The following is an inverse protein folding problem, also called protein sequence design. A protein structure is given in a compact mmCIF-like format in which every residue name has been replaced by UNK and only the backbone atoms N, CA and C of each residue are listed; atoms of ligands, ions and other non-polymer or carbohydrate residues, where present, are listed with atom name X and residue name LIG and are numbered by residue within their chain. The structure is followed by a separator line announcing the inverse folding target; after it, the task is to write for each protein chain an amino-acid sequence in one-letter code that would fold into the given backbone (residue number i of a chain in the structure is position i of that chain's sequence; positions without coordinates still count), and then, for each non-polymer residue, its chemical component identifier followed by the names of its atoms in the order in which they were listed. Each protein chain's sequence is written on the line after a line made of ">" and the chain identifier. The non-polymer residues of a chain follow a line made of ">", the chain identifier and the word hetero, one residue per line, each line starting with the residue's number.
data_IF_084105807878
#
_entry.id   IF_084105807878
#
_cell.length_a   1.000
_cell.length_b   1.000
_cell.length_c   1.000
_cell.angle_alpha   90.00
_cell.angle_beta   90.00
_cell.angle_gamma   90.00
#
_symmetry.space_group_name_H-M   'P 1'
#
loop_
_entity.id
_entity.type
_entity.pdbx_description
1 polymer ?
#
# COMPACT_ATOMS: atom_id res chain seq x y z
N UNK A 1 16.91 2.09 -6.72
CA UNK A 1 17.22 2.93 -5.27
C UNK A 1 15.36 2.68 -4.87
N UNK A 2 15.23 2.39 -3.59
CA UNK A 2 13.73 2.46 -2.87
C UNK A 2 13.87 4.22 -2.63
N UNK A 3 12.16 4.56 -2.15
CA UNK A 3 12.32 5.74 -1.99
C UNK A 3 12.23 6.00 -0.24
N UNK A 4 12.28 7.20 0.47
CA UNK A 4 12.92 7.02 1.77
C UNK A 4 14.51 7.24 2.07
N UNK A 5 14.89 7.14 1.13
CA UNK A 5 16.11 7.55 1.72
C UNK A 5 16.89 8.81 1.88
N UNK A 6 16.39 9.30 3.28
CA UNK A 6 17.14 11.13 3.55
C UNK A 6 18.05 11.01 4.09
N UNK A 7 19.18 9.41 4.81
CA UNK A 7 19.92 9.58 5.54
C UNK A 7 21.08 9.97 4.30
N UNK A 8 22.19 10.47 4.67
CA UNK A 8 23.07 11.80 3.99
C UNK A 8 22.97 12.54 3.00
N UNK A 9 21.61 12.54 3.17
CA UNK A 9 21.42 14.09 2.13
C UNK A 9 20.69 14.92 3.14
N UNK A 10 20.74 16.48 3.19
CA UNK A 10 19.94 17.28 3.72
C UNK A 10 18.43 17.64 2.91
N UNK A 11 17.39 16.89 3.44
CA UNK A 11 16.19 16.59 2.62
C UNK A 11 15.22 17.61 3.73
N UNK A 12 14.68 18.28 2.82
CA UNK A 12 13.79 19.30 3.23
C UNK A 12 12.06 18.79 3.04
N UNK A 13 11.85 18.58 2.07
CA UNK A 13 10.41 17.73 1.47
C UNK A 13 10.93 16.08 1.13
N UNK A 14 10.16 15.10 1.10
CA UNK A 14 10.40 14.07 1.13
C UNK A 14 9.47 13.53 0.05
N UNK A 15 9.12 13.90 -1.22
CA UNK A 15 7.54 13.48 -2.28
C UNK A 15 8.46 11.85 -2.48
N UNK A 16 9.41 10.99 -2.21
CA UNK A 16 9.70 10.04 -2.39
C UNK A 16 8.77 8.43 -1.87
N UNK A 17 8.43 9.23 -0.61
CA UNK A 17 7.47 8.12 0.41
C UNK A 17 5.68 8.59 0.13
N UNK A 18 5.03 7.82 -0.17
CA UNK A 18 3.42 8.04 -0.66
C UNK A 18 2.56 7.82 1.09
N UNK A 19 3.38 8.54 1.87
CA UNK A 19 2.33 8.70 3.38
C UNK A 19 1.00 9.40 2.80
N UNK A 20 0.62 9.13 4.16
CA UNK A 20 -0.87 9.67 4.50
C UNK A 20 -0.25 11.83 4.45
N UNK A 21 -0.83 12.43 3.73
CA UNK A 21 -0.20 14.27 4.40
C UNK A 21 -0.79 14.56 5.40
N UNK A 22 -1.36 13.96 6.10
CA UNK A 22 -2.33 14.24 7.51
C UNK A 22 -1.05 14.21 8.38
N UNK A 23 -0.05 13.46 8.45
CA UNK A 23 0.74 12.43 9.66
C UNK A 23 -0.06 11.57 10.27
N UNK A 24 0.74 10.92 11.58
CA UNK A 24 0.10 10.53 12.15
C UNK A 24 -1.14 10.93 12.96
N UNK A 25 -2.33 10.24 13.54
CA UNK A 25 -3.30 10.85 14.03
C UNK A 25 -2.60 10.59 15.60
N UNK A 26 -3.61 11.71 16.64
CA UNK A 26 -2.82 12.09 17.53
C UNK A 26 -3.30 10.93 18.77
N UNK A 27 -3.69 10.07 18.41
CA UNK A 27 -4.36 8.75 19.02
C UNK A 27 -3.37 7.80 19.35
N UNK A 28 -2.51 7.84 18.14
CA UNK A 28 -1.76 6.79 17.74
C UNK A 28 -0.27 7.39 17.97
N UNK A 29 0.18 8.82 18.05
CA UNK A 29 1.43 9.26 18.66
C UNK A 29 0.68 9.09 20.27
N UNK A 30 0.08 9.22 21.08
CA UNK A 30 -0.25 8.94 22.35
C UNK A 30 -0.22 7.52 22.60
N UNK A 31 -0.19 6.50 22.06
CA UNK A 31 -0.24 5.14 22.30
C UNK A 31 1.15 4.92 21.59
N UNK A 32 1.88 5.36 20.47
CA UNK A 32 3.34 5.08 20.81
C UNK A 32 4.07 5.92 22.37
N UNK A 33 3.79 6.61 22.50
CA UNK A 33 4.43 7.70 23.64
C UNK A 33 3.92 6.92 25.11
N UNK A 34 2.45 6.21 24.90
CA UNK A 34 2.78 5.11 26.45
C UNK A 34 3.49 3.55 26.38
N UNK A 35 3.99 2.91 24.97
CA UNK A 35 4.19 2.18 25.16
C UNK A 35 5.64 2.08 25.12
N UNK A 36 6.46 3.80 25.82
CA UNK A 36 7.83 3.52 26.27
C UNK A 36 7.96 2.67 27.96
N UNK A 37 6.48 3.03 28.83
CA UNK A 37 6.59 2.11 29.51
C UNK A 37 6.23 1.00 29.60
N UNK A 38 6.30 0.27 28.59
CA UNK A 38 6.14 -1.17 28.28
C UNK A 38 7.47 -1.54 27.61
N UNK A 39 8.64 -1.16 27.19
CA UNK A 39 9.88 -1.84 26.52
C UNK A 39 10.60 -3.21 27.38
N UNK A 40 10.09 -2.92 28.95
CA UNK A 40 10.81 -3.90 29.39
C UNK A 40 10.06 -5.51 29.04
N UNK A 41 8.75 -5.31 28.68
CA UNK A 41 7.91 -6.51 27.95
C UNK A 41 8.07 -7.76 27.11
N UNK A 42 7.77 -8.88 26.69
CA UNK A 42 7.52 -8.98 25.76
C UNK A 42 6.02 -9.03 25.17
N UNK A 43 6.14 -8.24 23.65
CA UNK A 43 4.80 -8.13 23.43
C UNK A 43 3.72 -9.04 23.43
N UNK A 44 2.19 -9.34 23.32
CA UNK A 44 1.51 -10.44 23.18
C UNK A 44 1.69 -11.07 22.10
N UNK A 45 2.41 -12.61 22.17
CA UNK A 45 2.26 -13.23 20.97
C UNK A 45 1.35 -13.58 20.43
N UNK A 46 0.17 -13.31 20.43
CA UNK A 46 -0.98 -13.43 20.23
C UNK A 46 -1.65 -12.42 19.74
N UNK A 47 -1.41 -10.83 19.84
CA UNK A 47 -1.89 -9.84 19.14
C UNK A 47 -3.24 -9.72 19.50
N UNK A 48 -3.86 -9.98 20.23
CA UNK A 48 -5.25 -10.41 20.70
C UNK A 48 -6.43 -9.63 20.76
N UNK A 49 -5.91 -8.14 21.53
CA UNK A 49 -6.38 -6.96 20.96
C UNK A 49 -6.58 -6.32 20.01
N UNK A 50 -5.43 -6.18 19.20
CA UNK A 50 -4.98 -5.64 17.89
C UNK A 50 -6.34 -6.59 16.77
N UNK A 51 -6.14 -8.26 17.34
CA UNK A 51 -6.24 -8.66 15.78
C UNK A 51 -8.04 -9.24 16.43
N UNK A 52 -8.36 -8.76 17.31
CA UNK A 52 -10.12 -8.63 17.63
C UNK A 52 -10.19 -7.47 17.12
N UNK A 53 -9.60 -6.14 16.85
CA UNK A 53 -9.97 -4.90 16.97
C UNK A 53 -10.21 -5.10 14.52
N UNK A 54 -9.34 -6.22 14.27
CA UNK A 54 -8.89 -5.95 12.51
C UNK A 54 -10.62 -6.96 12.38
N UNK A 55 -10.79 -8.02 13.05
CA UNK A 55 -11.88 -8.94 12.76
C UNK A 55 -13.13 -8.05 12.80
N UNK A 56 -13.46 -7.55 14.17
CA UNK A 56 -14.78 -6.55 14.42
C UNK A 56 -14.73 -5.77 13.28
N UNK A 57 -14.03 -4.54 12.73
CA UNK A 57 -13.62 -4.05 11.73
C UNK A 57 -13.67 -4.46 10.17
N UNK A 58 -13.63 -5.61 9.87
CA UNK A 58 -13.92 -6.16 9.11
C UNK A 58 -14.63 -7.33 8.47
N UNK A 59 -15.59 -7.56 10.15
CA UNK A 59 -16.36 -8.44 10.10
C UNK A 59 -16.12 -9.85 9.39
N UNK A 60 -14.97 -10.62 9.85
CA UNK A 60 -13.81 -11.85 9.50
C UNK A 60 -13.76 -12.46 10.79
N UNK A 61 -13.69 -13.91 10.88
CA UNK A 61 -13.10 -14.67 11.93
C UNK A 61 -11.46 -14.19 11.91
N UNK A 62 -11.28 -14.23 13.61
CA UNK A 62 -9.75 -13.56 14.17
C UNK A 62 -8.65 -14.89 13.22
N UNK A 63 -9.05 -15.86 13.01
CA UNK A 63 -8.27 -17.19 12.23
C UNK A 63 -7.74 -16.96 10.72
N UNK A 64 -8.86 -15.61 10.36
CA UNK A 64 -8.67 -15.39 9.08
C UNK A 64 -7.83 -13.94 8.70
N UNK A 65 -6.69 -13.61 9.83
CA UNK A 65 -5.92 -12.33 9.86
C UNK A 65 -4.84 -13.25 10.13
N UNK A 66 -3.68 -12.57 9.70
CA UNK A 66 -2.10 -12.61 10.01
C UNK A 66 -1.67 -11.03 10.27
N UNK A 67 -0.61 -10.77 11.18
CA UNK A 67 -0.44 -10.08 11.23
C UNK A 67 1.19 -9.76 11.42
N UNK A 68 2.01 -8.71 10.67
CA UNK A 68 3.39 -8.98 10.21
C UNK A 68 4.37 -7.33 10.75
N UNK A 69 5.23 -7.72 10.68
CA UNK A 69 6.45 -6.34 10.80
C UNK A 69 6.57 -5.55 9.54
N UNK A 70 5.05 -4.92 8.79
CA UNK A 70 4.80 -4.39 7.90
C UNK A 70 4.63 -5.32 6.55
N UNK A 71 4.63 -4.93 5.54
CA UNK A 71 3.63 -5.59 4.55
C UNK A 71 4.93 -6.36 4.10
N UNK A 72 6.11 -6.09 4.07
CA UNK A 72 7.46 -6.72 3.43
C UNK A 72 7.79 -8.07 3.90
N UNK A 73 7.76 -8.13 5.65
CA UNK A 73 7.85 -9.64 6.05
C UNK A 73 6.53 -10.71 5.66
N UNK A 74 4.88 -9.91 5.62
CA UNK A 74 4.15 -10.59 5.04
C UNK A 74 4.28 -11.10 4.16
N UNK A 75 4.85 -10.25 2.97
CA UNK A 75 4.69 -10.47 1.78
C UNK A 75 5.83 -11.91 1.66
N UNK A 76 7.01 -12.06 2.35
CA UNK A 76 7.67 -13.22 2.49
C UNK A 76 7.33 -14.32 2.97
N UNK A 77 6.86 -14.04 3.89
CA UNK A 77 5.63 -15.22 4.34
C UNK A 77 5.03 -16.02 3.79
N UNK A 78 4.03 -15.29 3.21
CA UNK A 78 3.22 -15.63 1.91
C UNK A 78 3.89 -16.18 1.18
N UNK A 79 5.02 -15.91 0.12
CA UNK A 79 5.84 -16.51 -1.07
C UNK A 79 6.57 -17.94 -0.06
N UNK A 80 6.67 -18.01 0.79
CA UNK A 80 7.58 -18.98 1.40
C UNK A 80 6.46 -19.78 1.68
N UNK A 81 5.24 -20.03 2.27
CA UNK A 81 4.11 -20.42 2.36
C UNK A 81 3.50 -21.08 1.11
N UNK A 82 3.76 -20.70 0.02
CA UNK A 82 3.43 -20.98 -1.55
C UNK A 82 4.02 -21.46 -2.14
N UNK A 83 5.69 -20.95 -1.83
CA UNK A 83 7.16 -21.73 -2.95
C UNK A 83 6.24 -21.84 -4.39
N UNK A 84 5.71 -20.64 -4.84
CA UNK A 84 5.17 -20.51 -6.04
C UNK A 84 6.38 -21.29 -7.02
N UNK A 85 6.16 -22.16 -8.11
CA UNK A 85 7.31 -22.35 -9.34
C UNK A 85 6.98 -21.81 -10.36
N UNK A 86 5.83 -21.64 -10.62
CA UNK A 86 5.69 -19.92 -11.42
C UNK A 86 4.74 -18.50 -10.76
N UNK A 87 4.79 -17.89 -10.73
CA UNK A 87 4.29 -16.46 -10.51
C UNK A 87 4.21 -15.33 -11.77
N UNK A 88 2.83 -14.76 -11.90
CA UNK A 88 2.36 -13.39 -13.11
C UNK A 88 2.79 -12.24 -11.45
N UNK A 89 3.40 -11.47 -12.47
CA UNK A 89 2.96 -9.99 -11.37
C UNK A 89 2.85 -9.09 -12.86
N UNK A 90 2.40 -7.52 -12.58
CA UNK A 90 2.49 -6.73 -13.42
C UNK A 90 3.66 -5.80 -13.29
N UNK A 91 4.04 -5.59 -14.69
CA UNK A 91 5.29 -4.22 -14.82
C UNK A 91 5.19 -3.03 -15.33
N UNK A 92 5.32 -1.90 -14.61
CA UNK A 92 6.09 -1.82 -13.50
C UNK A 92 5.01 -2.27 -12.28
N UNK A 93 5.85 -2.72 -10.97
CA UNK A 93 4.87 -2.69 -9.89
C UNK A 93 6.31 -2.54 -8.76
N UNK A 94 5.73 -2.68 -7.84
CA UNK A 94 6.62 -2.78 -6.52
C UNK A 94 7.82 -3.95 -6.53
N UNK A 95 8.85 -3.38 -6.35
CA UNK A 95 10.07 -4.21 -6.94
C UNK A 95 9.98 -5.30 -5.50
N UNK A 96 9.89 -4.99 -4.32
CA UNK A 96 9.79 -5.97 -3.21
C UNK A 96 9.03 -6.99 -3.84
N UNK A 97 8.34 -7.58 -4.32
CA UNK A 97 7.76 -8.54 -5.12
C UNK A 97 8.63 -9.55 -5.62
N UNK A 98 9.52 -9.12 -6.57
CA UNK A 98 10.67 -9.90 -7.09
C UNK A 98 11.54 -10.42 -6.02
N UNK A 99 11.74 -8.84 -5.52
CA UNK A 99 13.26 -9.57 -4.06
C UNK A 99 12.55 -10.68 -3.16
N UNK A 100 11.23 -10.48 -2.74
CA UNK A 100 10.93 -11.83 -1.79
C UNK A 100 10.91 -13.37 -2.17
N UNK A 101 10.47 -13.38 -4.08
CA UNK A 101 9.93 -14.56 -4.74
C UNK A 101 11.88 -14.92 -4.86
N UNK A 102 13.12 -13.69 -5.20
CA UNK A 102 14.02 -14.59 -5.61
C UNK A 102 14.94 -14.85 -4.15
N UNK A 103 14.43 -14.38 -2.92
CA UNK A 103 15.00 -14.82 -1.75
C UNK A 103 14.08 -15.63 -1.29
N UNK A 104 12.88 -16.30 -1.40
CA UNK A 104 12.25 -17.64 -0.52
C UNK A 104 11.81 -18.69 -1.56
N UNK A 105 11.54 -18.00 -2.87
CA UNK A 105 11.26 -19.03 -3.88
C UNK A 105 12.61 -19.36 -5.29
N UNK A 106 13.66 -18.90 -5.13
CA UNK A 106 14.79 -18.69 -6.14
C UNK A 106 13.97 -19.47 -7.52
N UNK A 107 13.92 -20.46 -7.61
CA UNK A 107 13.69 -20.89 -8.39
C UNK A 107 12.79 -20.91 -9.57
N UNK A 108 11.57 -19.86 -8.94
CA UNK A 108 10.00 -19.60 -9.40
C UNK A 108 10.32 -18.73 -10.51
N UNK A 109 9.86 -19.14 -11.94
CA UNK A 109 10.11 -18.43 -13.03
C UNK A 109 8.87 -17.12 -13.13
N UNK A 110 9.11 -16.20 -13.25
CA UNK A 110 8.36 -14.87 -13.58
C UNK A 110 7.81 -14.28 -14.55
N UNK A 111 6.65 -14.47 -14.67
CA UNK A 111 6.34 -14.05 -15.98
C UNK A 111 5.37 -12.33 -15.44
N UNK A 112 6.11 -11.24 -16.03
CA UNK A 112 5.30 -10.04 -15.79
C UNK A 112 4.57 -9.65 -17.02
N UNK A 113 3.55 -9.18 -16.60
CA UNK A 113 1.92 -8.77 -17.37
C UNK A 113 2.76 -7.28 -17.33
N UNK A 114 2.77 -6.64 -19.02
CA UNK A 114 3.55 -5.54 -19.21
C UNK A 114 2.27 -4.58 -19.31
N UNK A 115 2.70 -3.46 -18.25
CA UNK A 115 1.32 -2.21 -18.60
C UNK A 115 1.95 -0.99 -19.33
N UNK A 116 1.82 -0.97 -20.37
CA UNK A 116 1.97 0.30 -21.19
C UNK A 116 1.76 1.74 -21.20
N UNK A 117 2.72 2.64 -21.22
CA UNK A 117 2.64 4.27 -21.16
C UNK A 117 1.54 4.49 -21.71
N UNK A 118 1.72 3.97 -23.09
CA UNK A 118 0.94 4.64 -24.27
C UNK A 118 -1.01 3.88 -23.87
N UNK A 119 -1.37 2.99 -22.75
CA UNK A 119 -2.39 2.68 -22.38
C UNK A 119 -2.64 3.34 -20.76
N UNK A 120 -2.20 4.39 -20.51
CA UNK A 120 -1.93 4.70 -19.41
C UNK A 120 -1.59 4.00 -18.03
N UNK A 121 -0.83 2.77 -18.65
CA UNK A 121 -0.48 1.40 -17.62
C UNK A 121 -1.74 0.90 -16.56
N UNK A 122 -2.57 0.67 -17.89
CA UNK A 122 -3.96 0.55 -17.75
C UNK A 122 -3.90 -1.10 -17.27
N UNK A 123 -4.45 -1.97 -16.53
CA UNK A 123 -4.37 -3.41 -16.93
C UNK A 123 -4.83 -4.25 -18.07
N UNK A 124 -4.58 -4.88 -18.42
CA UNK A 124 -4.44 -5.39 -20.15
C UNK A 124 -5.82 -6.17 -19.84
N UNK A 125 -6.64 -6.15 -20.41
CA UNK A 125 -8.02 -6.34 -20.99
C UNK A 125 -8.11 -8.15 -21.01
N UNK A 126 -7.06 -8.80 -21.57
CA UNK A 126 -6.93 -10.42 -21.84
C UNK A 126 -6.44 -10.64 -20.66
N UNK A 127 -6.10 -10.05 -19.18
CA UNK A 127 -5.43 -11.28 -18.36
C UNK A 127 -6.48 -12.03 -17.66
N UNK A 128 -7.36 -12.33 -17.72
CA UNK A 128 -8.44 -13.72 -17.51
C UNK A 128 -7.39 -14.91 -18.55
N UNK A 129 -7.72 -14.59 -19.78
CA UNK A 129 -7.06 -15.35 -20.89
C UNK A 129 -5.82 -15.51 -20.54
N UNK A 130 -4.91 -14.69 -19.65
CA UNK A 130 -3.64 -14.91 -19.63
C UNK A 130 -3.44 -15.79 -18.14
N UNK A 131 -3.85 -15.40 -17.62
CA UNK A 131 -3.92 -16.42 -16.02
C UNK A 131 -4.33 -17.67 -16.42
N UNK A 132 -5.22 -18.08 -17.10
CA UNK A 132 -6.29 -19.29 -17.83
C UNK A 132 -5.25 -20.20 -18.58
N UNK A 133 -4.19 -18.78 -19.33
CA UNK A 133 -2.97 -20.00 -20.39
C UNK A 133 -1.58 -20.41 -19.81
N UNK A 134 -1.54 -19.33 -18.54
CA UNK A 134 0.23 -19.34 -18.16
C UNK A 134 -0.18 -20.97 -16.86
N UNK A 135 -1.54 -20.69 -16.05
CA UNK A 135 -1.97 -21.28 -15.05
C UNK A 135 -0.97 -20.92 -13.58
N UNK A 136 -0.70 -19.44 -13.14
CA UNK A 136 0.26 -19.73 -12.41
C UNK A 136 0.37 -20.40 -11.04
N UNK A 137 1.18 -20.25 -10.16
CA UNK A 137 0.82 -21.04 -8.79
C UNK A 137 0.31 -19.80 -8.02
N UNK A 138 0.99 -18.36 -8.48
CA UNK A 138 0.86 -17.05 -7.79
C UNK A 138 0.78 -16.18 -8.75
N UNK A 139 -0.53 -15.54 -8.31
CA UNK A 139 -0.77 -14.24 -8.95
C UNK A 139 -0.81 -12.56 -8.18
N UNK A 140 0.11 -12.12 -8.10
CA UNK A 140 0.73 -10.47 -7.22
C UNK A 140 -0.13 -9.40 -8.27
N UNK A 141 -1.01 -9.30 -7.34
CA UNK A 141 -1.62 -7.21 -8.01
C UNK A 141 -1.20 -6.61 -6.60
N UNK A 142 -1.20 -4.90 -7.60
CA UNK A 142 -1.33 -3.73 -6.61
C UNK A 142 -2.63 -2.83 -6.67
N UNK A 143 -3.36 -2.35 -5.66
CA UNK A 143 -4.71 -1.95 -5.93
C UNK A 143 -4.36 -0.87 -4.66
N UNK A 144 -4.16 0.23 -5.54
CA UNK A 144 -3.58 1.29 -6.63
C UNK A 144 -2.25 0.13 -6.43
N UNK A 145 -2.21 0.18 -8.39
CA UNK A 145 -0.77 0.05 -8.44
C UNK A 145 0.21 1.35 -8.43
N UNK A 146 1.66 0.32 -8.18
CA UNK A 146 2.49 1.29 -7.75
C UNK A 146 3.53 0.98 -8.48
N UNK A 147 4.36 2.01 -9.30
CA UNK A 147 4.02 3.45 -9.86
C UNK A 147 2.53 4.02 -10.09
N UNK A 148 2.21 3.55 -10.92
CA UNK A 148 1.41 4.53 -11.69
C UNK A 148 0.10 5.03 -10.87
N UNK A 149 -0.18 4.36 -9.69
CA UNK A 149 -1.65 4.94 -9.21
C UNK A 149 -2.96 4.46 -9.44
N UNK A 150 -3.32 3.40 -10.65
CA UNK A 150 -4.43 3.36 -11.26
C UNK A 150 -5.33 2.14 -10.45
N UNK A 151 -6.40 2.12 -9.94
CA UNK A 151 -7.07 1.14 -9.58
C UNK A 151 -7.85 -0.01 -10.52
N UNK A 152 -8.00 -0.69 -10.00
CA UNK A 152 -8.61 -1.74 -10.47
C UNK A 152 -10.05 -2.00 -9.86
N UNK A 153 -11.08 -2.21 -10.79
CA UNK A 153 -12.78 -1.77 -9.87
C UNK A 153 -12.75 -3.50 -9.24
N UNK A 154 -13.81 -3.04 -8.61
CA UNK A 154 -13.91 -4.18 -7.77
C UNK A 154 -14.99 -5.22 -8.44
N UNK A 155 -15.63 -4.85 -10.15
CA UNK A 155 -15.84 -5.97 -10.91
C UNK A 155 -14.95 -6.62 -11.56
N UNK A 156 -14.27 -6.26 -11.94
CA UNK A 156 -12.84 -6.62 -12.93
C UNK A 156 -11.87 -7.69 -11.80
N UNK A 157 -11.58 -6.51 -10.73
CA UNK A 157 -11.40 -7.63 -9.37
C UNK A 157 -11.80 -9.01 -9.08
N UNK A 158 -13.21 -9.25 -9.60
CA UNK A 158 -14.40 -10.51 -9.03
C UNK A 158 -13.78 -11.24 -10.53
N UNK A 159 -13.83 -10.99 -11.35
CA UNK A 159 -13.15 -11.66 -12.81
C UNK A 159 -12.06 -12.30 -12.66
N UNK A 160 -10.97 -11.38 -12.36
CA UNK A 160 -9.57 -12.03 -11.78
C UNK A 160 -9.24 -13.18 -10.28
N UNK A 161 -10.08 -13.09 -10.16
CA UNK A 161 -10.45 -13.82 -8.52
C UNK A 161 -11.22 -14.89 -9.20
N UNK A 162 -12.44 -14.56 -10.11
CA UNK A 162 -12.70 -16.11 -10.56
C UNK A 162 -11.94 -17.14 -11.50
N UNK A 163 -10.93 -16.35 -12.49
CA UNK A 163 -10.36 -16.94 -13.37
C UNK A 163 -8.86 -17.55 -12.71
N UNK A 164 -8.69 -17.04 -11.35
CA UNK A 164 -7.38 -17.02 -10.48
C UNK A 164 -8.17 -18.83 -9.71
N UNK A 165 -9.29 -18.55 -9.33
CA UNK A 165 -10.14 -19.93 -8.66
C UNK A 165 -9.89 -21.39 -10.44
N UNK A 166 -10.64 -20.78 -10.95
CA UNK A 166 -10.40 -21.76 -12.02
C UNK A 166 -9.66 -22.37 -12.86
N UNK A 167 -7.90 -21.27 -12.62
CA UNK A 167 -6.41 -21.98 -13.01
C UNK A 167 -6.21 -22.48 -11.50
N UNK A 168 -6.55 -22.95 -10.36
CA UNK A 168 -6.08 -23.06 -9.75
C UNK A 168 -4.41 -21.64 -8.35
N UNK A 169 -4.80 -20.64 -9.01
CA UNK A 169 -3.85 -19.97 -8.85
C UNK A 169 -4.66 -19.22 -7.84
N UNK A 170 -3.16 -18.94 -6.63
CA UNK A 170 -3.34 -18.25 -5.20
C UNK A 170 -3.20 -16.23 -6.00
N UNK A 171 -4.15 -15.76 -5.56
CA UNK A 171 -4.33 -14.30 -6.01
C UNK A 171 -3.30 -13.63 -4.43
N UNK A 172 -2.22 -13.03 -4.57
CA UNK A 172 -1.65 -12.02 -3.36
C UNK A 172 -2.30 -10.54 -4.12
N UNK A 173 -3.66 -10.20 -3.78
CA UNK A 173 -3.78 -8.84 -3.52
C UNK A 173 -3.47 -7.53 -2.50
N UNK A 174 -2.24 -6.79 -3.20
CA UNK A 174 -1.51 -5.68 -2.09
C UNK A 174 -2.32 -4.73 -2.27
N UNK A 175 -3.11 -4.02 -1.15
CA UNK A 175 -4.32 -2.89 -0.88
C UNK A 175 -3.83 -2.08 -0.04
N UNK A 176 -2.37 -1.89 0.19
CA UNK A 176 -1.37 -0.95 1.17
C UNK A 176 -1.88 0.41 0.96
N UNK A 177 -2.57 0.72 -0.15
CA UNK A 177 -2.76 2.06 -0.73
C UNK A 177 -4.33 2.16 -0.82
N UNK A 178 -5.11 1.37 -0.54
CA UNK A 178 -6.54 1.50 -1.43
C UNK A 178 -7.67 2.26 -0.58
N UNK A 179 -7.25 2.32 0.97
CA UNK A 179 -7.98 3.40 1.94
C UNK A 179 -7.62 5.00 1.79
N UNK A 180 -6.60 4.95 1.41
CA UNK A 180 -6.12 6.90 0.53
C UNK A 180 -6.36 7.09 -0.40
N UNK A 181 -7.17 5.82 -1.37
CA UNK A 181 -7.81 6.08 -2.51
C UNK A 181 -9.09 6.34 -2.25
N UNK A 182 -9.74 5.82 -1.15
CA UNK A 182 -11.31 5.67 -1.00
C UNK A 182 -11.82 4.51 -1.74
N UNK A 183 -11.13 3.72 -1.88
CA UNK A 183 -11.61 2.55 -2.38
C UNK A 183 -11.87 1.45 -1.55
N UNK A 184 -12.00 1.62 0.29
CA UNK A 184 -12.23 0.24 1.09
C UNK A 184 -13.42 -0.20 1.00
N UNK A 185 -14.68 0.06 0.19
CA UNK A 185 -15.85 -0.59 0.14
C UNK A 185 -15.62 -1.62 -1.78
N UNK A 186 -14.19 -1.19 -2.33
CA UNK A 186 -14.29 -2.08 -3.97
C UNK A 186 -13.01 -3.14 -2.95
N UNK A 187 -12.69 -3.16 -1.70
CA UNK A 187 -11.76 -4.40 -1.10
C UNK A 187 -12.35 -5.35 -1.64
N UNK A 188 -11.00 -6.35 -1.57
CA UNK A 188 -11.29 -8.37 -2.33
C UNK A 188 -11.49 -8.88 -1.00
N UNK A 189 -11.19 -7.59 0.48
CA UNK A 189 -11.34 -8.76 1.69
C UNK A 189 -13.21 -9.19 1.62
N UNK A 190 -13.85 -8.30 1.65
CA UNK A 190 -15.38 -8.16 1.12
C UNK A 190 -16.01 -9.90 0.56
N UNK A 191 -15.16 -10.10 -0.48
CA UNK A 191 -15.53 -11.30 -0.95
C UNK A 191 -14.36 -12.73 -0.04
N UNK A 192 -13.69 -12.18 0.42
CA UNK A 192 -13.06 -13.12 1.37
C UNK A 192 -13.77 -13.40 2.24
N UNK A 193 -14.63 -12.57 2.66
CA UNK A 193 -15.49 -12.97 4.11
C UNK A 193 -17.13 -13.77 3.00
N UNK A 194 -17.53 -13.52 2.01
CA UNK A 194 -18.39 -14.21 1.86
C UNK A 194 -18.20 -15.50 1.15
N UNK A 195 -16.93 -15.74 0.58
CA UNK A 195 -16.95 -16.45 -0.30
C UNK A 195 -15.16 -17.18 -0.43
N UNK A 196 -15.47 -18.84 -0.15
CA UNK A 196 -14.09 -19.14 -0.26
C UNK A 196 -13.08 -19.12 -1.14
N UNK A 197 -12.79 -17.53 -1.34
CA UNK A 197 -11.68 -17.10 -2.44
C UNK A 197 -9.99 -17.82 -2.19
N UNK A 198 -9.33 -18.83 -3.36
CA UNK A 198 -7.59 -18.46 -3.34
C UNK A 198 -7.07 -17.68 -3.39
N UNK A 199 -7.19 -15.94 -2.28
CA UNK A 199 -6.90 -15.02 -2.30
C UNK A 199 -6.21 -14.84 -1.06
N UNK A 200 -5.22 -13.90 -1.33
CA UNK A 200 -4.41 -12.82 0.14
C UNK A 200 -4.48 -11.52 0.00
N UNK A 201 -5.08 -10.86 0.68
CA UNK A 201 -5.42 -9.57 0.55
C UNK A 201 -4.42 -8.89 1.54
N UNK A 202 -3.35 -8.07 1.37
CA UNK A 202 -2.40 -7.85 2.25
C UNK A 202 -3.18 -5.92 2.28
N UNK A 203 -2.66 -5.85 4.19
CA UNK A 203 -2.66 -4.29 4.30
C UNK A 203 -1.34 -3.56 4.95
N UNK A 204 -1.29 -2.55 5.09
CA UNK A 204 -0.80 -1.50 5.70
C UNK A 204 -1.00 -0.57 6.59
N UNK A 205 -0.53 -0.60 7.71
CA UNK A 205 -0.93 1.03 8.38
C UNK A 205 0.23 1.98 8.34
N UNK A 206 1.27 1.85 7.67
CA UNK A 206 2.16 2.31 7.18
C UNK A 206 2.18 3.64 6.58
N UNK A 207 1.08 3.18 5.42
CA UNK A 207 0.67 4.27 4.33
C UNK A 207 -0.49 5.46 5.41
N UNK A 208 -1.36 4.12 5.60
CA UNK A 208 -2.46 5.45 5.91
C UNK A 208 -2.58 5.57 6.97
N UNK A 209 -2.07 5.45 7.99
CA UNK A 209 -1.18 6.43 9.45
C UNK A 209 -0.24 7.02 9.66
N UNK A 210 0.45 6.85 8.30
CA UNK A 210 1.59 7.63 8.04
C UNK A 210 2.83 7.48 8.96
N UNK A 211 2.50 5.79 9.53
CA UNK A 211 3.71 5.23 10.69
C UNK A 211 5.15 4.32 10.06
N UNK A 212 5.60 4.77 8.92
CA UNK A 212 6.69 3.78 8.81
C UNK A 212 7.76 2.98 9.68
N UNK A 213 7.96 4.01 10.42
CA UNK A 213 9.09 3.37 11.43
C UNK A 213 8.50 2.30 12.30
N UNK A 214 6.90 2.14 12.47
CA UNK A 214 6.32 1.18 13.19
C UNK A 214 6.20 -0.08 12.82
N UNK A 215 6.12 -0.30 11.72
CA UNK A 215 6.29 -1.53 10.62
C UNK A 215 5.18 -2.46 11.31
N UNK A 216 4.00 -1.90 10.56
CA UNK A 216 2.74 -2.80 10.85
C UNK A 216 1.76 -3.31 9.79
N UNK A 217 2.00 -4.08 9.79
CA UNK A 217 1.05 -4.57 8.41
C UNK A 217 -0.06 -5.73 8.76
N UNK A 218 -0.75 -6.71 8.31
CA UNK A 218 -2.05 -7.41 7.98
C UNK A 218 -2.13 -7.83 7.11
N UNK A 219 -2.38 -9.26 6.83
CA UNK A 219 -2.86 -9.87 5.78
C UNK A 219 -4.31 -10.68 6.00
N UNK A 220 -5.11 -10.51 5.23
CA UNK A 220 -6.60 -11.33 5.38
C UNK A 220 -7.15 -12.83 4.04
N UNK A 221 -6.76 -13.69 4.97
CA UNK A 221 -7.46 -14.86 3.55
C UNK A 221 -8.17 -15.64 4.45
N UNK A 222 -8.37 -17.05 3.64
CA UNK A 222 -9.19 -18.33 4.39
C UNK A 222 -7.98 -18.88 5.45
N UNK A 223 -8.94 -18.76 6.82
CA UNK A 223 -8.12 -19.33 8.24
C UNK A 223 -6.79 -20.79 7.98
N UNK A 224 -7.04 -21.68 6.94
CA UNK A 224 -6.16 -22.52 7.28
C UNK A 224 -4.85 -22.12 6.00
N UNK A 225 -5.12 -21.10 5.36
CA UNK A 225 -4.01 -20.21 4.54
C UNK A 225 -3.22 -19.31 5.68
N UNK A 226 -4.02 -18.51 6.50
CA UNK A 226 -3.74 -17.80 7.40
C UNK A 226 -2.29 -18.48 8.66
N UNK A 227 -3.24 -19.94 9.16
CA UNK A 227 -2.20 -20.93 9.71
C UNK A 227 -0.85 -20.90 9.24
N UNK A 228 -1.11 -21.70 7.77
CA UNK A 228 0.32 -21.81 7.01
C UNK A 228 1.34 -20.40 6.92
N UNK A 229 0.61 -19.23 6.57
CA UNK A 229 1.24 -18.19 6.58
C UNK A 229 2.19 -17.97 7.59
N UNK A 230 1.20 -17.97 9.32
CA UNK A 230 1.84 -17.78 10.66
C UNK A 230 2.88 -18.38 11.00
N UNK A 231 2.83 -19.51 10.58
CA UNK A 231 4.15 -20.82 10.71
C UNK A 231 5.40 -20.31 10.20
N UNK A 232 5.43 -19.74 9.54
CA UNK A 232 6.73 -18.66 8.46
C UNK A 232 6.67 -17.89 8.98
N UNK A 233 6.47 -16.57 9.92
CA UNK A 233 6.62 -15.85 10.62
C UNK A 233 7.76 -16.38 11.71
N UNK A 234 8.57 -14.92 12.56
CA UNK A 234 8.76 -15.15 13.84
C UNK A 234 7.81 -15.27 15.07
N UNK A 235 8.32 -15.73 16.06
CA UNK A 235 7.30 -15.32 17.14
C UNK A 235 7.83 -14.13 17.62
N UNK A 236 6.98 -13.04 18.25
CA UNK A 236 6.90 -11.95 18.62
C UNK A 236 7.29 -10.85 17.86
N UNK A 237 6.89 -11.23 16.44
CA UNK A 237 7.36 -9.94 15.05
C UNK A 237 7.18 -8.46 15.40
N UNK A 238 5.77 -8.79 16.03
CA UNK A 238 5.65 -7.18 16.39
C UNK A 238 5.82 -6.57 17.30
N UNK A 239 6.99 -5.50 17.88
CA UNK A 239 6.96 -4.62 18.88
C UNK A 239 5.78 -4.42 19.54
N UNK A 240 6.26 -3.77 20.74
CA UNK A 240 5.05 -3.41 21.89
C UNK A 240 4.56 -2.00 21.08
N UNK A 241 5.45 -1.29 20.37
CA UNK A 241 5.39 0.04 19.67
C UNK A 241 4.23 0.02 18.70
N UNK A 242 4.51 -1.55 17.76
CA UNK A 242 3.59 -1.82 16.75
C UNK A 242 1.74 -2.27 17.20
N UNK A 243 1.88 -3.24 18.44
CA UNK A 243 0.98 -3.47 18.89
C UNK A 243 -0.05 -2.39 19.48
N UNK A 244 0.42 -1.23 19.98
CA UNK A 244 -0.24 -0.10 20.67
C UNK A 244 -0.66 0.87 19.88
N UNK A 245 0.17 1.38 19.08
CA UNK A 245 -0.10 2.26 17.50
C UNK A 245 -1.67 1.05 17.08
N UNK A 246 -1.19 0.22 16.36
CA UNK A 246 -2.30 -0.49 15.97
C UNK A 246 -3.64 -0.72 16.30
N UNK A 247 -3.13 -0.97 17.94
CA UNK A 247 -4.80 -0.50 18.48
C UNK A 247 -5.32 0.15 18.80
N UNK A 248 -4.50 1.79 18.35
CA UNK A 248 -5.11 3.01 19.04
C UNK A 248 -5.92 3.44 17.57
N UNK A 249 -5.18 3.23 16.35
CA UNK A 249 -5.72 3.51 14.86
C UNK A 249 -7.18 2.68 14.38
N UNK A 250 -7.17 1.73 15.04
CA UNK A 250 -8.43 1.08 15.12
C UNK A 250 -9.35 1.20 16.11
N UNK A 251 -9.24 1.32 17.46
CA UNK A 251 -9.73 1.34 18.52
C UNK A 251 -11.15 2.79 18.35
N UNK A 252 -10.62 3.89 17.47
CA UNK A 252 -11.37 4.99 17.25
C UNK A 252 -12.08 4.55 16.05
N UNK A 253 -11.91 3.45 15.09
CA UNK A 253 -12.90 3.03 13.81
C UNK A 253 -13.78 2.30 14.06
N UNK A 254 -13.72 1.44 15.43
CA UNK A 254 -14.95 0.61 16.05
C UNK A 254 -15.95 1.11 16.47
N UNK A 255 -15.74 2.07 17.62
CA UNK A 255 -16.30 2.93 18.04
C UNK A 255 -17.37 3.96 17.18
N UNK A 256 -17.35 4.29 15.80
CA UNK A 256 -17.97 4.71 14.83
C UNK A 256 -18.92 4.14 14.47
N UNK A 257 -18.48 3.12 13.77
CA UNK A 257 -19.00 1.62 13.57
C UNK A 257 -20.55 1.36 14.58
N UNK A 258 -20.26 0.85 15.71
CA UNK A 258 -21.05 0.45 16.94
C UNK A 258 -21.96 1.70 17.36
N UNK A 259 -22.08 3.22 16.82
CA UNK A 259 -22.62 3.92 17.22
C UNK A 259 -23.74 4.69 16.32
N UNK A 260 -23.92 3.54 15.67
CA UNK A 260 -25.31 3.30 14.41
C UNK A 260 -26.27 4.92 14.61
N UNK A 261 -25.80 5.86 14.49
CA UNK A 261 -26.34 7.48 14.71
C UNK A 261 -25.29 7.80 14.20
N UNK A 262 -26.05 9.72 13.82
CA UNK A 262 -26.00 10.96 13.45
C UNK A 262 -24.55 10.91 14.03
N UNK A 263 -23.19 12.07 13.12
CA UNK A 263 -22.02 12.13 13.43
C UNK A 263 -22.42 12.89 14.98
N UNK A 264 -22.00 12.49 15.74
CA UNK A 264 -21.86 13.49 16.84
C UNK A 264 -20.97 15.03 16.77
N UNK A 265 -21.64 15.92 17.19
CA UNK A 265 -20.89 17.07 16.66
C UNK A 265 -19.11 17.33 17.28
N UNK A 266 -18.71 18.69 16.55
CA UNK A 266 -17.22 18.39 16.27
C UNK A 266 -16.73 19.15 17.24
N UNK A 267 -17.05 18.45 18.70
CA UNK A 267 -16.15 19.11 19.58
C UNK A 267 -14.91 18.25 20.52
N UNK A 268 -14.47 16.74 19.96
CA UNK A 268 -13.39 16.17 20.13
C UNK A 268 -12.83 16.02 19.06
N UNK A 269 -11.63 16.47 18.22
CA UNK A 269 -11.00 16.13 16.90
C UNK A 269 -10.32 14.47 17.15
N UNK A 270 -11.11 13.90 16.50
CA UNK A 270 -10.02 12.97 16.98
C UNK A 270 -10.50 11.07 16.22
N UNK A 271 -11.73 11.20 15.55
CA UNK A 271 -12.28 9.96 15.13
C UNK A 271 -11.43 9.23 13.68
N UNK A 272 -10.88 7.78 14.05
CA UNK A 272 -9.98 7.45 12.64
C UNK A 272 -11.10 7.63 11.48
N UNK A 273 -12.40 7.58 11.50
CA UNK A 273 -13.24 7.82 10.65
C UNK A 273 -12.81 9.12 9.72
N UNK A 274 -13.12 10.28 10.88
CA UNK A 274 -13.36 11.34 10.24
C UNK A 274 -11.34 11.58 9.91
N UNK A 275 -10.97 10.91 10.21
CA UNK A 275 -9.25 11.30 9.66
C UNK A 275 -8.82 10.41 8.40
N UNK A 276 -9.55 9.41 7.82
CA UNK A 276 -9.73 9.00 6.86
C UNK A 276 -10.44 9.82 6.02
N UNK A 277 -11.50 10.04 5.87
CA UNK A 277 -12.41 10.86 5.63
C UNK A 277 -11.81 12.23 4.66
N UNK A 278 -11.39 12.52 6.01
CA UNK A 278 -10.53 14.35 5.73
C UNK A 278 -8.94 13.96 4.90
N UNK A 279 -8.54 12.99 5.16
CA UNK A 279 -7.41 12.30 4.26
C UNK A 279 -7.97 11.98 2.59
N UNK A 280 -8.81 10.93 2.50
CA UNK A 280 -9.03 11.02 1.43
C UNK A 280 -10.01 12.21 0.27
N UNK A 281 -10.57 13.29 0.86
CA UNK A 281 -10.71 14.78 0.85
C UNK A 281 -9.42 15.20 0.08
N UNK A 282 -8.70 15.38 0.97
CA UNK A 282 -7.05 16.27 0.88
C UNK A 282 -6.40 15.82 -0.41
N UNK A 283 -6.14 14.54 -0.70
CA UNK A 283 -5.31 13.95 -1.49
C UNK A 283 -6.51 13.95 -3.06
N UNK A 284 -7.40 13.77 -2.84
CA UNK A 284 -8.37 13.85 -4.48
C UNK A 284 -8.29 15.35 -4.76
N UNK A 285 -8.00 16.13 -3.42
CA UNK A 285 -8.11 17.76 -4.22
C UNK A 285 -6.53 18.32 -4.83
N UNK A 286 -5.74 18.17 -3.63
CA UNK A 286 -4.05 17.70 -3.95
C UNK A 286 -3.72 17.49 -4.92
N UNK A 287 -4.47 15.77 -5.31
CA UNK A 287 -3.84 15.26 -6.32
C UNK A 287 -4.28 15.90 -7.68
N UNK A 288 -5.27 16.49 -8.28
CA UNK A 288 -5.95 16.87 -8.95
C UNK A 288 -4.81 18.00 -9.23
N UNK A 289 -5.18 19.01 -8.47
CA UNK A 289 -4.43 20.46 -8.29
C UNK A 289 -2.67 20.25 -8.93
N UNK A 290 -2.23 18.95 -8.42
CA UNK A 290 -0.64 18.87 -8.95
C UNK A 290 -0.77 18.43 -9.94
N UNK A 291 -1.46 17.53 -10.17
CA UNK A 291 -1.43 16.49 -12.01
C UNK A 291 -1.58 18.10 -12.87
N UNK A 292 -2.40 19.08 -12.53
CA UNK A 292 -3.15 20.14 -13.60
C UNK A 292 -1.51 21.33 -13.66
N UNK A 293 -1.19 21.42 -12.61
CA UNK A 293 0.39 21.92 -12.54
C UNK A 293 1.17 21.39 -12.63
N UNK A 294 1.37 19.96 -13.02
CA UNK A 294 2.85 19.55 -13.52
C UNK A 294 2.47 19.10 -15.08
N UNK A 295 1.48 19.21 -15.59
CA UNK A 295 1.13 19.30 -16.86
C UNK A 295 1.13 20.56 -17.21
N UNK A 296 1.00 21.71 -17.17
CA UNK A 296 0.90 22.80 -17.11
C UNK A 296 2.52 23.74 -17.22
N UNK A 297 3.13 22.72 -16.62
CA UNK A 297 4.66 22.38 -16.70
C UNK A 297 5.58 21.66 -18.20
N UNK A 298 4.39 20.84 -18.72
CA UNK A 298 4.92 20.09 -20.10
C UNK A 298 5.30 18.92 -19.63
N UNK A 299 5.04 18.61 -18.83
CA UNK A 299 5.03 16.73 -17.72
C UNK A 299 4.14 16.47 -18.68
N UNK A 300 4.00 14.86 -18.88
CA UNK A 300 3.76 14.11 -19.37
C UNK A 300 2.91 13.53 -17.87
N UNK A 301 1.94 14.35 -17.62
CA UNK A 301 1.07 13.26 -16.54
C UNK A 301 0.22 12.09 -16.35
N UNK A 302 0.21 10.87 -15.71
CA UNK A 302 -0.29 9.52 -15.95
C UNK A 302 -1.73 10.00 -14.94
N UNK A 303 -2.96 9.33 -15.75
CA UNK A 303 -4.11 9.09 -14.27
C UNK A 303 -3.71 8.24 -13.57
N UNK A 304 -3.92 8.73 -12.25
CA UNK A 304 -3.89 8.17 -10.70
C UNK A 304 -4.92 8.21 -9.49
N UNK A 305 -5.68 7.28 -9.20
CA UNK A 305 -6.14 7.31 -8.02
C UNK A 305 -5.73 7.05 -6.70
N UNK A 306 -4.33 7.17 -6.53
CA UNK A 306 -3.47 6.83 -5.29
C UNK A 306 -3.19 8.57 -4.80
N UNK A 307 -2.05 8.28 -3.71
CA UNK A 307 -1.79 9.53 -2.87
C UNK A 307 -0.24 9.73 -3.34
N UNK A 308 -0.15 9.31 -5.05
CA UNK A 308 1.09 9.56 -5.58
C UNK A 308 0.45 10.10 -7.12
N UNK A 309 1.73 10.36 -7.83
CA UNK A 309 1.75 10.40 -9.26
C UNK A 309 2.75 10.05 -10.01
N UNK A 310 2.42 8.92 -11.12
CA UNK A 310 3.58 8.72 -12.03
C UNK A 310 3.68 9.84 -13.29
N UNK A 311 4.93 10.48 -13.43
CA UNK A 311 4.95 11.32 -14.75
C UNK A 311 6.24 10.83 -15.26
N UNK A 312 6.43 11.81 -16.52
CA UNK A 312 7.37 11.57 -17.62
C UNK A 312 8.00 13.13 -17.64
N UNK A 313 9.42 13.37 -17.67
CA UNK A 313 9.78 14.05 -17.99
C UNK A 313 11.03 13.86 -19.18
N UNK A 314 11.31 14.81 -19.90
CA UNK A 314 11.98 15.03 -21.01
C UNK A 314 13.47 15.16 -20.30
N UNK A 315 13.90 15.94 -19.20
CA UNK A 315 15.18 15.83 -18.24
C UNK A 315 15.38 14.37 -17.40
N UNK A 316 16.30 13.54 -17.72
CA UNK A 316 16.55 12.60 -17.17
C UNK A 316 17.60 12.54 -16.01
N UNK A 317 18.10 14.04 -15.38
CA UNK A 317 18.53 14.34 -14.41
C UNK A 317 17.73 14.80 -13.40
N UNK A 318 16.35 14.87 -13.66
CA UNK A 318 15.69 15.74 -12.89
C UNK A 318 15.48 15.41 -11.32
N UNK A 319 15.40 14.01 -11.25
CA UNK A 319 15.72 13.50 -9.43
C UNK A 319 16.50 14.48 -8.83
N UNK A 320 18.21 14.66 -9.63
CA UNK A 320 19.19 14.88 -8.78
C UNK A 320 19.25 16.66 -8.93
N UNK A 321 18.85 17.32 -9.38
CA UNK A 321 18.84 18.89 -9.55
C UNK A 321 17.66 18.95 -8.68
N UNK A 322 16.59 18.16 -8.15
CA UNK A 322 15.50 18.12 -7.14
C UNK A 322 15.80 17.95 -5.72
N UNK A 323 16.97 17.08 -5.47
CA UNK A 323 17.77 16.76 -4.38
C UNK A 323 19.09 17.81 -4.13
N UNK A 324 19.44 18.13 -5.21
CA UNK A 324 20.15 19.71 -4.86
C UNK A 324 19.51 20.72 -3.89
N UNK A 325 18.19 20.56 -4.04
CA UNK A 325 17.12 21.44 -3.98
C UNK A 325 16.70 20.92 -2.53
N UNK A 326 17.25 19.83 -2.17
CA UNK A 326 16.74 19.30 -0.80
C UNK A 326 15.33 18.66 -1.30
N UNK A 327 14.68 18.90 -1.79
CA UNK A 327 13.72 17.64 -2.59
C UNK A 327 13.95 16.75 -3.13
N UNK A 328 13.31 15.50 -2.11
CA UNK A 328 13.52 14.52 -2.95
C UNK A 328 12.22 13.58 -3.41
N UNK A 329 12.49 13.27 -4.68
CA UNK A 329 11.35 12.26 -5.64
C UNK A 329 11.81 10.97 -5.72
N UNK A 330 10.67 9.89 -6.23
CA UNK A 330 11.32 8.59 -6.93
C UNK A 330 11.37 8.59 -7.96
N UNK A 331 12.75 8.20 -8.59
CA UNK A 331 13.28 7.91 -9.88
C UNK A 331 12.74 6.56 -10.28
N UNK A 332 12.12 6.36 -11.20
CA UNK A 332 11.64 5.11 -11.41
C UNK A 332 12.15 4.21 -12.25
N UNK A 333 12.79 4.88 -12.53
CA UNK A 333 14.41 4.01 -13.99
C UNK A 333 14.41 2.40 -13.91
N UNK A 334 14.54 2.08 -12.30
CA UNK A 334 14.93 0.80 -11.75
C UNK A 334 13.61 -0.29 -11.82
N UNK A 335 12.58 0.43 -12.54
CA UNK A 335 10.75 -0.45 -12.14
C UNK A 335 11.39 -0.76 -13.93
N UNK A 336 10.77 -2.43 -13.72
CA UNK A 336 10.39 -2.92 -14.92
C UNK A 336 9.42 -2.62 -16.04
N UNK A 337 10.20 -2.32 -17.23
CA UNK A 337 8.75 -1.60 -18.31
C UNK A 337 8.97 -0.22 -18.25
N UNK A 338 9.83 0.68 -17.02
CA UNK A 338 10.26 2.12 -17.25
C UNK A 338 11.70 2.46 -17.51
N UNK A 339 11.91 4.05 -17.60
CA UNK A 339 13.07 4.50 -18.73
C UNK A 339 13.25 5.20 -17.61
N UNK A 340 14.82 5.78 -18.15
CA UNK A 340 15.08 7.26 -17.22
C UNK A 340 14.05 8.34 -17.90
N UNK A 341 13.73 9.04 -16.73
CA UNK A 341 13.05 10.11 -16.91
C UNK A 341 11.52 10.00 -16.68
N UNK A 342 11.09 8.77 -16.11
CA UNK A 342 9.71 8.41 -15.21
C UNK A 342 10.41 8.54 -14.05
N UNK A 343 9.17 9.56 -13.38
CA UNK A 343 9.19 9.84 -11.89
C UNK A 343 8.39 10.10 -11.38
N UNK A 344 8.13 9.24 -9.96
CA UNK A 344 6.88 9.37 -9.08
C UNK A 344 6.78 10.46 -7.96
N UNK A 345 6.10 11.30 -7.80
CA UNK A 345 5.88 11.80 -6.80
C UNK A 345 4.85 11.62 -5.66
N UNK A 346 5.19 12.20 -4.28
CA UNK A 346 3.56 11.84 -3.38
C UNK A 346 3.16 12.88 -3.64
N UNK A 347 1.39 12.85 -3.23
CA UNK A 347 0.59 13.72 -3.03
C UNK A 347 0.98 14.30 -1.26
N UNK A 348 1.39 15.60 -1.27
CA UNK A 348 1.06 16.43 0.01
C UNK A 348 0.42 17.25 0.12
N UNK A 349 0.68 17.75 1.35
CA UNK A 349 0.03 19.39 1.60
C UNK A 349 -0.06 20.07 0.81
N UNK A 350 -0.61 20.98 0.63
CA UNK A 350 -0.76 22.21 -0.03
C UNK A 350 0.45 22.96 -0.61
N UNK A 351 0.93 22.92 0.71
CA UNK A 351 2.07 23.94 1.14
C UNK A 351 3.12 23.28 0.49
N UNK A 352 3.40 21.79 0.42
CA UNK A 352 4.82 20.92 0.27
C UNK A 352 4.55 21.26 -1.43
N UNK A 353 3.25 20.75 -1.61
CA UNK A 353 3.20 20.75 -3.11
C UNK A 353 3.37 21.61 -3.72
N UNK A 354 3.33 22.83 -3.46
CA UNK A 354 3.67 24.40 -3.77
C UNK A 354 5.41 24.50 -3.88
N UNK A 355 6.06 24.27 -3.11
CA UNK A 355 7.03 24.05 -2.62
C UNK A 355 7.72 23.04 -3.66
N UNK A 356 7.31 22.06 -4.09
CA UNK A 356 7.68 21.48 -5.25
C UNK A 356 7.50 22.24 -6.58
N UNK A 357 6.72 22.34 -6.86
CA UNK A 357 5.95 23.21 -8.06
C UNK A 357 7.10 24.45 -8.34
N UNK A 358 7.28 25.23 -6.89
CA UNK A 358 8.05 26.64 -7.52
C UNK A 358 9.22 26.25 -7.64
N UNK A 359 10.18 25.19 -7.23
CA UNK A 359 11.51 24.37 -7.31
C UNK A 359 11.18 24.18 -8.89
N UNK A 360 10.66 23.04 -9.40
CA UNK A 360 10.56 22.50 -10.51
C UNK A 360 10.10 24.02 -11.63
N UNK A 361 9.83 25.41 -11.56
CA UNK A 361 10.11 26.09 -12.53
C UNK A 361 11.08 26.94 -12.59
N UNK A 362 11.73 26.62 -11.22
CA UNK A 362 12.99 27.27 -11.29
C UNK A 362 14.10 26.48 -11.93
N UNK A 363 13.94 24.97 -12.31
CA UNK A 363 14.62 24.37 -12.83
C UNK A 363 14.58 24.44 -14.38
N UNK A 364 13.61 24.45 -14.70
CA UNK A 364 13.28 24.55 -16.35
C UNK A 364 14.10 25.90 -16.93
#
# INVERSE_FOLDING_TARGET
>A
MHGGNIYGNEIEYDFSVNLNPLGPPKSVRDALAAALNHVEEYPDPEYRELRRGLANYWQLAKEQLVLGNGASELILGIIRTLAPKNCMVTAPCYSGYETALNAAAPSCRIHRIPLRAEDDFTLPENICQEIARVKPNLLILTNPNNPNGKRISANRLREIADACRAAGTVLLMDECFLALSGGDEDSLIHCIRSEALPAVVLRAFTKTFAIPGVRLGYAVCSAPMAERIQRELPEWNLSVFAQYAGRAAFGNMIRDTAAGGTPAPETSAGGTSGYLAASVEMIAREREFLSEELEKLGFRVFPSDANYILFQSRDRELHQKLLDKRILIRDCRDYHGLTAGFYRTAVRTHRENMALLQCLRNIK
#
